data_IF_580409447085
#
_entry.id   IF_580409447085
#
_cell.length_a   1.000
_cell.length_b   1.000
_cell.length_c   1.000
_cell.angle_alpha   90.00
_cell.angle_beta   90.00
_cell.angle_gamma   90.00
#
_symmetry.space_group_name_H-M   'P 1'
#
loop_
_entity.id
_entity.type
_entity.pdbx_description
1 polymer ?
#
# COMPACT_ATOMS: atom_id res chain seq x y z
N UNK A 1 -56.73 38.26 -26.00
CA UNK A 1 -55.65 38.38 -26.25
C UNK A 1 -55.35 39.67 -25.06
N UNK A 2 -54.31 39.27 -24.02
CA UNK A 2 -53.63 38.45 -23.57
C UNK A 2 -53.59 38.99 -22.20
N UNK A 3 -53.57 38.61 -20.98
CA UNK A 3 -53.30 38.86 -19.64
C UNK A 3 -51.69 38.85 -19.09
N UNK A 4 -51.27 39.65 -19.15
CA UNK A 4 -49.86 39.62 -19.11
C UNK A 4 -49.42 39.20 -17.19
N UNK A 5 -49.34 38.19 -17.26
CA UNK A 5 -48.69 37.75 -15.80
C UNK A 5 -48.02 38.27 -14.92
N UNK A 6 -48.49 37.68 -13.55
CA UNK A 6 -47.02 38.34 -12.52
C UNK A 6 -45.71 37.74 -12.22
N UNK A 7 -44.90 39.00 -11.96
CA UNK A 7 -43.73 38.64 -11.50
C UNK A 7 -43.41 36.65 -11.00
N UNK A 8 -42.22 36.33 -11.44
CA UNK A 8 -42.13 35.10 -11.40
C UNK A 8 -41.12 35.21 -9.68
N UNK A 9 -42.15 34.67 -8.97
CA UNK A 9 -41.45 33.92 -7.69
C UNK A 9 -40.00 33.32 -7.30
N UNK A 10 -39.00 33.80 -6.83
CA UNK A 10 -37.71 33.13 -6.97
C UNK A 10 -38.14 31.64 -6.61
N UNK A 11 -37.79 30.84 -7.02
CA UNK A 11 -37.73 29.29 -7.14
C UNK A 11 -37.42 28.94 -6.18
N UNK A 12 -38.35 28.01 -4.83
CA UNK A 12 -37.96 27.41 -4.04
C UNK A 12 -37.19 26.24 -3.94
N UNK A 13 -36.15 26.04 -3.97
CA UNK A 13 -35.95 24.97 -3.79
C UNK A 13 -36.00 24.00 -2.75
N UNK A 14 -36.82 23.34 -3.49
CA UNK A 14 -37.53 21.82 -1.80
C UNK A 14 -36.56 20.90 -2.05
N UNK A 15 -35.51 21.21 -1.48
CA UNK A 15 -34.82 19.97 -0.43
C UNK A 15 -35.96 18.61 -0.11
N UNK A 16 -35.93 17.52 -1.02
CA UNK A 16 -36.96 16.48 -0.29
C UNK A 16 -35.86 15.93 1.07
N UNK A 17 -35.94 16.05 2.19
CA UNK A 17 -35.69 14.95 3.08
C UNK A 17 -36.42 13.45 3.12
N UNK A 18 -35.82 12.78 3.03
CA UNK A 18 -36.54 11.51 2.66
C UNK A 18 -36.81 10.84 4.47
N UNK A 19 -36.88 11.34 5.44
CA UNK A 19 -37.44 10.78 6.70
C UNK A 19 -38.79 11.00 6.78
N UNK A 20 -39.44 9.33 6.84
CA UNK A 20 -40.54 9.17 7.36
C UNK A 20 -40.82 10.21 8.78
N UNK A 21 -41.65 11.44 8.26
CA UNK A 21 -43.02 11.96 8.73
C UNK A 21 -43.69 12.76 8.37
N UNK A 22 -44.61 13.11 7.77
CA UNK A 22 -44.87 14.33 7.23
C UNK A 22 -44.85 15.55 7.83
N UNK A 23 -44.12 16.48 8.21
CA UNK A 23 -44.00 17.85 8.48
C UNK A 23 -43.30 18.77 7.47
N UNK A 24 -43.44 19.54 6.48
CA UNK A 24 -42.89 20.16 6.30
C UNK A 24 -42.71 21.78 6.34
N UNK A 25 -41.42 21.68 7.17
CA UNK A 25 -40.72 22.90 7.58
C UNK A 25 -40.10 24.02 6.71
N UNK A 26 -40.63 25.08 6.48
CA UNK A 26 -40.16 25.88 5.30
C UNK A 26 -39.34 26.86 6.38
N UNK A 27 -38.23 26.59 6.25
CA UNK A 27 -37.37 27.75 7.08
C UNK A 27 -36.99 28.61 5.97
N UNK A 28 -36.62 29.91 6.49
CA UNK A 28 -36.40 31.74 6.11
C UNK A 28 -35.54 31.50 5.15
N UNK A 29 -35.44 32.55 3.88
CA UNK A 29 -34.19 32.12 3.10
C UNK A 29 -32.97 33.06 3.20
N UNK A 30 -32.59 33.23 4.55
CA UNK A 30 -31.73 33.48 5.32
C UNK A 30 -30.57 33.06 6.11
N UNK A 31 -30.87 31.96 6.04
CA UNK A 31 -30.21 30.80 6.77
C UNK A 31 -28.68 30.07 6.72
N UNK A 32 -28.29 30.13 5.23
CA UNK A 32 -27.72 29.20 4.15
C UNK A 32 -26.40 29.91 4.22
N UNK A 33 -26.02 31.05 4.81
CA UNK A 33 -24.61 31.28 4.79
C UNK A 33 -24.14 31.26 6.45
N UNK A 34 -24.97 31.55 7.10
CA UNK A 34 -24.52 30.98 8.55
C UNK A 34 -24.06 29.65 9.36
N UNK A 35 -24.98 28.72 8.35
CA UNK A 35 -24.58 27.19 8.58
C UNK A 35 -23.66 26.31 8.52
N UNK A 36 -22.95 26.93 7.37
CA UNK A 36 -21.49 26.54 6.83
C UNK A 36 -20.18 26.81 7.54
N UNK A 37 -20.12 27.96 8.66
CA UNK A 37 -19.24 28.56 9.72
C UNK A 37 -19.82 27.94 11.41
N UNK A 38 -21.08 27.87 11.22
CA UNK A 38 -21.33 27.36 12.97
C UNK A 38 -21.19 26.21 13.08
N UNK A 39 -20.85 25.30 13.25
CA UNK A 39 -20.70 23.77 14.12
C UNK A 39 -19.18 23.39 14.44
N UNK A 40 -18.23 24.64 15.02
CA UNK A 40 -17.05 24.29 15.47
C UNK A 40 -17.00 24.40 16.71
N UNK A 41 -17.76 23.41 17.34
CA UNK A 41 -17.49 22.61 18.74
C UNK A 41 -15.80 22.01 18.83
N UNK A 42 -15.24 22.64 19.70
CA UNK A 42 -13.53 21.96 19.70
C UNK A 42 -13.99 20.40 19.13
N UNK A 43 -12.95 20.20 18.64
CA UNK A 43 -13.14 18.83 17.92
C UNK A 43 -12.63 17.84 19.17
N UNK A 44 -13.39 17.17 19.81
CA UNK A 44 -12.77 15.91 20.87
C UNK A 44 -11.80 15.17 20.72
N UNK A 45 -11.04 15.49 21.50
CA UNK A 45 -9.58 15.16 21.73
C UNK A 45 -9.57 14.06 21.13
N UNK A 46 -10.18 12.90 20.90
CA UNK A 46 -10.01 11.51 20.37
C UNK A 46 -9.98 11.63 19.59
N UNK A 47 -10.89 12.46 18.01
CA UNK A 47 -11.35 12.54 16.99
C UNK A 47 -9.71 13.24 16.23
N UNK A 48 -9.22 14.33 16.75
CA UNK A 48 -8.20 15.14 16.87
C UNK A 48 -6.98 13.94 16.67
N UNK A 49 -6.96 13.54 17.46
CA UNK A 49 -5.56 12.26 17.83
C UNK A 49 -5.85 11.43 16.32
N UNK A 50 -7.04 10.44 16.64
CA UNK A 50 -7.48 9.83 15.35
C UNK A 50 -6.81 10.27 14.03
N UNK A 51 -7.27 11.46 13.57
CA UNK A 51 -7.48 12.02 12.39
C UNK A 51 -5.54 12.63 12.48
N UNK A 52 -4.88 13.20 13.57
CA UNK A 52 -3.68 13.27 13.26
C UNK A 52 -2.59 11.81 13.01
N UNK A 53 -2.90 10.63 13.46
CA UNK A 53 -2.05 9.27 13.52
C UNK A 53 -2.36 9.33 12.28
N UNK A 54 -3.43 9.30 11.35
CA UNK A 54 -4.14 8.60 10.21
C UNK A 54 -2.66 9.82 8.85
N UNK A 55 -2.72 10.99 9.20
CA UNK A 55 -2.37 11.98 8.16
C UNK A 55 -0.79 11.67 8.93
N UNK A 56 -0.20 11.32 9.94
CA UNK A 56 1.74 11.17 10.11
C UNK A 56 1.77 9.63 9.35
N UNK A 57 0.48 8.51 9.30
CA UNK A 57 1.02 7.20 9.05
C UNK A 57 0.72 7.86 7.50
N UNK A 58 0.37 8.60 6.67
CA UNK A 58 0.11 9.13 5.61
C UNK A 58 1.81 9.23 5.19
N UNK A 59 2.04 10.64 6.24
CA UNK A 59 3.06 11.46 5.55
C UNK A 59 4.15 10.00 5.58
N UNK A 60 4.29 9.06 6.54
CA UNK A 60 5.15 7.82 6.78
C UNK A 60 5.43 6.82 5.17
N UNK A 61 4.31 6.85 5.22
CA UNK A 61 3.95 5.87 3.64
C UNK A 61 4.81 6.70 2.66
N UNK A 62 3.71 8.14 3.04
CA UNK A 62 4.42 8.94 1.48
C UNK A 62 6.06 9.31 1.35
N UNK A 63 6.77 9.06 2.56
CA UNK A 63 7.83 9.11 2.58
C UNK A 63 8.51 8.28 2.01
N UNK A 64 8.04 7.16 2.41
CA UNK A 64 8.69 5.66 1.91
C UNK A 64 8.65 5.42 0.63
N UNK A 65 7.52 5.75 -0.27
CA UNK A 65 7.02 6.08 -1.88
C UNK A 65 7.93 6.51 -2.19
N UNK A 66 8.55 8.00 -1.70
CA UNK A 66 9.05 9.04 -2.55
C UNK A 66 10.41 8.37 -2.16
N UNK A 67 11.14 7.84 -1.49
CA UNK A 67 12.19 7.09 -1.18
C UNK A 67 12.58 6.14 -2.13
N UNK A 68 11.40 5.11 -2.59
CA UNK A 68 11.44 4.30 -3.63
C UNK A 68 11.30 4.86 -5.18
N UNK A 69 10.93 6.15 -5.71
CA UNK A 69 10.58 6.53 -6.71
C UNK A 69 11.71 7.03 -6.86
N UNK A 70 12.20 8.03 -5.46
CA UNK A 70 14.21 8.23 -5.92
C UNK A 70 14.95 7.40 -6.40
N UNK A 71 14.91 6.47 -6.01
CA UNK A 71 15.78 5.14 -6.12
C UNK A 71 15.80 4.48 -7.59
N UNK A 72 14.43 4.30 -7.82
CA UNK A 72 14.06 3.80 -9.39
C UNK A 72 14.47 5.10 -10.14
N UNK A 73 13.99 6.68 -10.15
CA UNK A 73 14.37 7.71 -10.84
C UNK A 73 15.33 7.63 -11.19
N UNK A 74 16.86 7.46 -10.17
CA UNK A 74 17.71 7.46 -10.42
C UNK A 74 18.59 5.90 -11.25
N UNK A 75 18.16 5.39 -10.83
CA UNK A 75 18.44 4.18 -11.55
C UNK A 75 17.70 4.00 -13.34
N UNK A 76 16.67 4.74 -13.66
CA UNK A 76 15.96 5.24 -14.91
C UNK A 76 17.53 6.00 -15.77
N UNK A 77 18.39 6.34 -14.69
CA UNK A 77 19.52 7.02 -15.24
C UNK A 77 18.81 8.57 -15.97
N UNK A 78 18.13 9.56 -15.63
CA UNK A 78 17.58 10.47 -16.20
C UNK A 78 18.24 11.51 -16.85
N UNK A 79 19.93 11.06 -17.54
CA UNK A 79 20.35 11.85 -18.42
C UNK A 79 20.73 10.78 -19.68
N UNK A 80 20.07 9.63 -19.45
CA UNK A 80 20.11 8.75 -20.57
C UNK A 80 19.07 9.09 -21.82
N UNK A 81 19.66 8.94 -23.49
CA UNK A 81 18.34 9.14 -24.26
C UNK A 81 16.89 7.93 -24.04
N UNK A 82 16.00 8.42 -23.95
CA UNK A 82 14.52 7.95 -23.87
C UNK A 82 14.15 6.93 -24.76
N UNK A 83 14.50 7.77 -25.94
CA UNK A 83 14.13 6.97 -27.31
C UNK A 83 15.25 6.39 -28.37
N UNK A 84 16.05 5.16 -27.52
CA UNK A 84 17.68 5.22 -28.54
C UNK A 84 16.87 3.95 -29.99
N UNK A 85 17.51 4.72 -30.73
CA UNK A 85 17.32 4.14 -31.98
C UNK A 85 16.95 2.95 -32.64
N UNK A 86 18.57 2.35 -31.88
CA UNK A 86 18.73 1.39 -31.58
C UNK A 86 19.00 0.04 -30.95
N UNK A 87 17.77 0.44 -30.07
CA UNK A 87 17.51 -0.54 -28.89
C UNK A 87 17.45 -1.74 -29.35
N UNK A 88 17.76 -2.60 -29.13
CA UNK A 88 17.49 -4.22 -29.15
C UNK A 88 15.87 -4.49 -28.31
N UNK A 89 15.47 -4.98 -29.38
CA UNK A 89 13.89 -5.78 -28.72
C UNK A 89 13.63 -5.89 -27.84
N UNK A 90 14.25 -6.73 -27.07
CA UNK A 90 14.38 -6.96 -25.89
C UNK A 90 14.97 -6.40 -24.81
N UNK A 91 15.21 -5.20 -24.72
CA UNK A 91 15.58 -4.27 -23.82
C UNK A 91 14.08 -2.84 -23.91
N UNK A 92 13.85 -2.93 -22.54
CA UNK A 92 12.32 -2.12 -22.46
C UNK A 92 12.86 -1.19 -22.62
N UNK A 93 11.60 -0.16 -23.58
CA UNK A 93 12.10 1.15 -23.48
C UNK A 93 12.38 2.30 -22.49
N UNK A 94 13.66 2.74 -22.06
CA UNK A 94 13.74 3.48 -20.97
C UNK A 94 12.60 4.72 -20.75
N UNK A 95 12.24 4.81 -21.38
CA UNK A 95 10.58 6.21 -21.21
C UNK A 95 9.74 5.49 -20.33
N UNK A 96 9.12 4.39 -20.51
CA UNK A 96 8.18 4.26 -19.51
C UNK A 96 8.81 3.88 -17.88
N UNK A 97 9.62 3.28 -18.15
CA UNK A 97 10.25 3.42 -16.35
C UNK A 97 10.80 4.46 -15.53
N UNK A 98 10.87 5.53 -16.71
CA UNK A 98 10.75 6.69 -16.46
C UNK A 98 9.98 7.38 -15.91
N UNK A 99 9.29 7.99 -16.50
CA UNK A 99 8.01 8.56 -16.00
C UNK A 99 6.74 7.37 -15.27
N UNK A 100 7.26 6.55 -15.05
CA UNK A 100 6.54 5.34 -13.41
C UNK A 100 7.40 6.45 -12.18
N UNK A 101 9.15 5.81 -12.57
CA UNK A 101 9.60 6.58 -11.58
C UNK A 101 9.33 8.25 -11.03
N UNK A 102 9.62 8.93 -11.53
CA UNK A 102 9.21 10.21 -11.69
C UNK A 102 7.69 10.54 -11.30
N UNK A 103 6.64 9.57 -11.31
CA UNK A 103 5.43 9.84 -11.20
C UNK A 103 5.07 9.43 -9.09
N UNK A 104 6.26 8.24 -8.91
CA UNK A 104 6.04 7.77 -7.98
C UNK A 104 7.11 8.85 -7.10
N UNK A 105 8.08 9.52 -7.18
CA UNK A 105 8.49 10.71 -6.53
C UNK A 105 7.25 12.11 -6.28
N UNK A 106 6.37 12.44 -7.77
CA UNK A 106 5.51 13.07 -7.73
C UNK A 106 4.74 13.04 -6.24
N UNK A 107 4.05 11.80 -6.46
CA UNK A 107 3.10 11.59 -5.66
C UNK A 107 3.52 11.18 -4.66
N UNK A 108 4.50 10.79 -4.44
CA UNK A 108 5.34 10.53 -2.69
C UNK A 108 5.17 12.27 -2.42
N UNK A 109 6.01 13.06 -3.16
CA UNK A 109 6.08 13.98 -2.36
C UNK A 109 4.44 14.94 -2.11
N UNK A 110 3.48 14.38 -3.04
CA UNK A 110 2.26 15.63 -2.65
C UNK A 110 1.84 14.89 -1.17
N UNK A 111 2.04 13.15 -1.66
CA UNK A 111 1.31 12.97 0.20
C UNK A 111 2.02 12.99 1.15
N UNK A 112 3.63 13.54 1.30
CA UNK A 112 4.42 13.51 2.71
C UNK A 112 3.61 15.36 2.46
N UNK A 113 3.52 15.82 1.62
CA UNK A 113 2.66 17.81 2.26
C UNK A 113 1.57 17.80 2.84
N UNK A 114 0.67 16.73 2.04
CA UNK A 114 -1.15 16.87 2.62
C UNK A 114 -0.61 15.94 3.92
N UNK A 115 0.23 15.04 4.19
CA UNK A 115 0.34 14.30 5.57
C UNK A 115 1.16 14.97 6.66
N UNK A 116 2.24 15.84 6.26
CA UNK A 116 3.03 16.66 7.01
C UNK A 116 1.79 17.73 7.50
N UNK A 117 1.55 18.19 6.29
CA UNK A 117 0.14 19.54 6.50
C UNK A 117 -0.61 19.46 7.51
N UNK A 118 -1.61 18.30 7.28
CA UNK A 118 -2.31 17.72 8.28
C UNK A 118 -1.87 18.04 9.64
N UNK A 119 -0.62 16.95 9.88
CA UNK A 119 -0.58 16.38 11.36
C UNK A 119 0.38 17.38 12.06
N UNK A 120 1.19 18.19 11.35
CA UNK A 120 2.12 18.78 12.38
C UNK A 120 1.47 20.55 12.59
N UNK A 121 1.01 20.99 10.91
CA UNK A 121 -0.05 22.42 10.98
C UNK A 121 -0.99 22.77 10.86
N UNK A 122 -2.07 21.53 11.43
CA UNK A 122 -3.30 21.63 11.16
C UNK A 122 -4.30 22.24 9.95
N UNK A 123 -2.98 21.71 8.64
CA UNK A 123 -3.79 22.27 7.63
C UNK A 123 -4.21 20.94 6.56
N UNK A 124 -5.32 20.71 7.08
CA UNK A 124 -6.33 20.28 6.38
C UNK A 124 -8.05 20.71 5.99
N UNK A 125 -7.77 20.41 3.97
CA UNK A 125 -8.75 20.63 3.33
C UNK A 125 -9.08 19.33 2.63
N UNK A 126 -10.74 19.33 2.66
CA UNK A 126 -11.57 17.81 2.56
C UNK A 126 -10.79 17.67 0.88
N UNK A 127 -11.34 19.31 -0.16
CA UNK A 127 -11.12 18.99 -1.38
C UNK A 127 -9.51 18.78 -1.83
N UNK A 128 -8.66 19.15 -1.34
CA UNK A 128 -6.99 18.69 -1.17
C UNK A 128 -6.98 17.31 -1.19
N UNK A 129 -7.78 16.78 -0.04
CA UNK A 129 -7.81 15.01 0.13
C UNK A 129 -7.99 14.28 -0.59
N UNK A 130 -9.07 14.76 -1.31
CA UNK A 130 -9.91 13.96 -2.24
C UNK A 130 -9.23 13.87 -3.40
N UNK A 131 -8.71 15.45 -4.07
CA UNK A 131 -7.59 15.46 -5.43
C UNK A 131 -6.53 14.35 -5.08
N UNK A 132 -6.24 14.43 -4.02
CA UNK A 132 -4.68 13.85 -3.78
C UNK A 132 -5.16 12.62 -4.16
N UNK A 133 -6.54 12.09 -3.31
CA UNK A 133 -6.27 10.49 -3.90
C UNK A 133 -6.99 10.15 -5.01
N UNK A 134 -7.48 11.08 -5.77
CA UNK A 134 -8.25 10.81 -6.90
C UNK A 134 -6.67 10.66 -7.84
N UNK A 135 -5.63 11.50 -8.00
CA UNK A 135 -4.32 12.06 -8.27
C UNK A 135 -3.93 10.63 -8.57
N UNK A 136 -3.23 10.29 -6.80
CA UNK A 136 -2.59 9.04 -6.24
C UNK A 136 -3.10 7.81 -6.47
N UNK A 137 -4.49 7.50 -6.82
CA UNK A 137 -4.92 6.08 -7.03
C UNK A 137 -4.42 6.14 -8.74
N UNK A 138 -4.77 7.19 -9.65
CA UNK A 138 -4.07 6.36 -11.43
C UNK A 138 -2.72 6.58 -11.51
N UNK A 139 -2.32 7.35 -10.43
CA UNK A 139 -0.74 7.29 -10.50
C UNK A 139 -0.10 6.37 -10.01
N UNK A 140 -0.44 5.98 -8.77
CA UNK A 140 -0.03 4.59 -8.44
C UNK A 140 -0.46 3.10 -9.57
N UNK A 141 -1.43 3.06 -9.67
CA UNK A 141 -2.12 2.48 -10.48
C UNK A 141 -0.89 2.23 -11.81
N UNK A 142 -0.72 3.39 -12.45
CA UNK A 142 0.15 3.29 -13.51
C UNK A 142 1.50 2.95 -12.82
N UNK A 143 2.07 3.43 -12.11
CA UNK A 143 3.55 2.73 -11.39
C UNK A 143 3.36 1.70 -11.53
N UNK A 144 2.10 1.14 -10.28
CA UNK A 144 2.13 -0.73 -10.07
C UNK A 144 1.94 -1.28 -11.32
N UNK A 145 1.49 -0.79 -12.74
CA UNK A 145 1.24 -1.76 -13.24
C UNK A 145 2.81 -1.86 -14.25
N UNK A 146 3.54 -1.33 -14.31
CA UNK A 146 4.81 -0.87 -15.24
C UNK A 146 5.86 -1.50 -14.42
N UNK A 147 6.03 -1.34 -12.36
CA UNK A 147 7.39 -1.68 -12.06
C UNK A 147 6.76 -3.17 -11.72
N UNK A 148 5.78 -3.76 -11.44
CA UNK A 148 5.00 -4.79 -10.85
C UNK A 148 4.69 -5.93 -12.53
N UNK A 149 4.12 -5.56 -13.11
CA UNK A 149 3.60 -6.65 -14.29
C UNK A 149 4.37 -6.17 -15.89
N UNK A 150 4.70 -4.84 -15.87
CA UNK A 150 5.14 -4.62 -17.48
C UNK A 150 6.68 -5.19 -17.19
N UNK A 151 7.41 -4.59 -16.63
CA UNK A 151 9.03 -4.81 -16.41
C UNK A 151 9.36 -6.59 -16.18
N UNK A 152 8.93 -7.06 -15.16
CA UNK A 152 8.96 -8.78 -15.24
C UNK A 152 8.60 -9.14 -16.50
N UNK A 153 7.42 -8.94 -16.67
CA UNK A 153 6.55 -10.05 -17.97
C UNK A 153 7.50 -9.89 -19.44
N UNK A 154 8.06 -8.39 -19.55
CA UNK A 154 8.77 -8.08 -20.68
C UNK A 154 9.99 -9.02 -20.55
N UNK A 155 10.55 -8.78 -19.51
CA UNK A 155 11.67 -10.11 -18.95
C UNK A 155 11.62 -11.31 -19.39
N UNK A 156 10.59 -12.05 -18.55
CA UNK A 156 10.05 -13.52 -19.06
C UNK A 156 9.66 -13.44 -20.20
N UNK A 157 9.01 -12.82 -20.97
CA UNK A 157 9.02 -13.15 -22.42
C UNK A 157 10.42 -13.32 -23.58
N UNK A 158 11.41 -12.11 -23.39
CA UNK A 158 12.46 -12.08 -24.03
C UNK A 158 13.63 -13.35 -23.16
N UNK A 159 13.02 -13.50 -22.25
CA UNK A 159 14.01 -14.65 -21.77
C UNK A 159 14.80 -15.61 -22.72
N UNK A 160 15.98 -15.53 -23.25
CA UNK A 160 16.22 -16.61 -24.70
C UNK A 160 17.28 -17.75 -23.59
N UNK A 161 17.60 -17.59 -22.31
CA UNK A 161 18.31 -18.62 -21.92
C UNK A 161 17.74 -19.05 -20.09
N UNK A 162 17.93 -19.90 -19.72
CA UNK A 162 17.70 -20.62 -18.03
C UNK A 162 18.31 -19.19 -17.26
N UNK A 163 17.80 -18.76 -16.46
CA UNK A 163 18.86 -17.90 -15.33
C UNK A 163 18.88 -19.62 -14.01
N UNK A 164 20.06 -19.59 -13.84
CA UNK A 164 20.38 -20.38 -13.11
C UNK A 164 19.92 -19.98 -11.74
N UNK A 165 19.76 -21.21 -10.90
CA UNK A 165 20.01 -23.04 -11.10
C UNK A 165 19.06 -23.65 -11.73
N UNK A 166 18.39 -23.06 -12.80
CA UNK A 166 17.03 -23.58 -13.59
C UNK A 166 17.58 -24.23 -14.77
N UNK A 167 17.28 -25.46 -15.23
CA UNK A 167 17.59 -26.15 -16.13
C UNK A 167 16.74 -25.68 -17.75
N UNK A 168 15.82 -25.51 -17.00
CA UNK A 168 14.84 -24.61 -18.47
C UNK A 168 14.56 -23.23 -18.24
N UNK A 169 13.83 -22.95 -19.81
CA UNK A 169 13.21 -21.58 -19.40
C UNK A 169 11.87 -21.76 -18.91
N UNK A 170 10.98 -22.79 -18.73
CA UNK A 170 9.93 -22.61 -17.82
C UNK A 170 10.18 -22.39 -16.45
N UNK A 171 10.72 -23.30 -16.33
CA UNK A 171 11.15 -23.14 -14.47
C UNK A 171 11.79 -21.62 -14.16
N UNK A 172 12.13 -21.35 -15.36
CA UNK A 172 12.58 -19.99 -14.76
C UNK A 172 11.98 -18.69 -14.70
N UNK A 173 10.73 -18.75 -16.26
CA UNK A 173 9.47 -18.08 -16.05
C UNK A 173 8.55 -18.58 -14.74
N UNK A 174 8.65 -19.35 -14.43
CA UNK A 174 7.51 -19.71 -13.53
C UNK A 174 8.05 -18.83 -11.83
N UNK A 175 9.66 -18.99 -11.93
CA UNK A 175 10.25 -18.64 -10.96
C UNK A 175 9.92 -16.68 -10.75
N UNK A 176 10.15 -16.20 -12.05
CA UNK A 176 9.63 -14.72 -12.01
C UNK A 176 8.23 -14.67 -12.03
N UNK A 177 7.42 -15.53 -12.58
CA UNK A 177 6.19 -15.09 -12.03
C UNK A 177 5.55 -15.16 -10.27
N UNK A 178 6.58 -15.95 -9.90
CA UNK A 178 6.59 -15.85 -8.21
C UNK A 178 7.20 -14.89 -7.82
N UNK A 179 8.11 -13.85 -8.47
CA UNK A 179 9.11 -12.79 -8.00
C UNK A 179 7.61 -11.57 -8.45
N UNK A 180 6.96 -11.85 -9.63
CA UNK A 180 5.10 -11.08 -9.66
C UNK A 180 4.63 -10.97 -8.55
N UNK A 181 3.95 -11.94 -8.38
CA UNK A 181 2.91 -12.16 -7.45
C UNK A 181 3.56 -11.62 -5.72
N UNK A 182 5.11 -12.11 -5.44
CA UNK A 182 5.41 -11.19 -4.39
C UNK A 182 5.66 -9.72 -4.21
N UNK A 183 5.93 -9.57 -5.79
CA UNK A 183 6.20 -7.59 -6.04
C UNK A 183 4.64 -7.17 -5.56
N UNK A 184 3.84 -8.16 -6.18
CA UNK A 184 2.37 -7.49 -5.85
C UNK A 184 2.13 -7.11 -4.47
N UNK A 185 2.23 -8.10 -3.66
CA UNK A 185 2.02 -8.32 -1.86
C UNK A 185 2.61 -7.01 -1.45
N UNK A 186 4.03 -6.76 -1.97
CA UNK A 186 4.86 -5.68 -1.13
C UNK A 186 4.60 -4.28 -1.63
N UNK A 187 4.57 -4.49 -2.94
CA UNK A 187 4.10 -2.79 -3.54
C UNK A 187 2.74 -2.71 -3.26
N UNK A 188 1.88 -3.51 -3.16
CA UNK A 188 0.32 -3.11 -2.86
C UNK A 188 0.50 -2.23 -1.30
N UNK A 189 1.25 -2.98 0.01
CA UNK A 189 1.29 -2.57 0.81
C UNK A 189 2.09 -1.43 0.63
N UNK A 190 2.90 -0.56 -0.18
CA UNK A 190 3.28 0.13 0.15
C UNK A 190 2.03 1.11 -0.71
N UNK A 191 1.94 0.99 -2.08
CA UNK A 191 1.16 1.77 -2.28
C UNK A 191 -0.47 2.29 -1.80
N UNK A 192 -0.47 0.65 -1.81
CA UNK A 192 -2.50 0.97 -1.06
C UNK A 192 -2.41 1.23 0.34
N UNK A 193 -1.56 0.89 0.96
CA UNK A 193 -1.37 1.83 2.11
C UNK A 193 -1.40 3.28 2.58
N UNK A 194 -0.69 4.24 1.81
CA UNK A 194 -0.88 5.52 1.12
C UNK A 194 -2.24 5.99 0.98
N UNK A 195 -3.25 5.05 0.08
CA UNK A 195 -4.71 5.22 -0.11
C UNK A 195 -5.18 5.05 1.02
N UNK A 196 -5.15 3.97 2.18
CA UNK A 196 -5.77 3.80 2.99
C UNK A 196 -5.89 4.68 4.43
N UNK A 197 -4.43 5.01 4.06
CA UNK A 197 -4.22 6.28 5.33
C UNK A 197 -4.61 7.35 4.94
N UNK A 198 -4.88 7.69 3.29
CA UNK A 198 -5.57 8.74 2.75
C UNK A 198 -7.03 9.23 2.97
N UNK A 199 -7.18 7.85 2.67
CA UNK A 199 -9.18 7.48 2.80
C UNK A 199 -9.31 7.81 4.42
N UNK A 200 -8.84 7.53 5.37
CA UNK A 200 -8.87 7.48 6.94
C UNK A 200 -8.74 8.92 7.20
N UNK A 201 -7.91 10.21 6.86
CA UNK A 201 -7.43 11.30 7.12
C UNK A 201 -9.00 11.74 6.77
N UNK A 202 -9.70 11.46 5.30
CA UNK A 202 -10.48 12.28 4.93
C UNK A 202 -11.64 11.53 5.79
N UNK A 203 -12.21 10.15 5.55
CA UNK A 203 -12.74 10.28 6.99
C UNK A 203 -13.18 11.09 8.11
N UNK A 204 -11.82 10.83 9.13
CA UNK A 204 -11.60 12.00 9.83
C UNK A 204 -11.64 13.44 9.87
N UNK A 205 -11.95 13.62 8.77
CA UNK A 205 -12.41 15.69 8.31
C UNK A 205 -13.56 16.02 7.70
N UNK A 206 -14.59 14.77 8.10
CA UNK A 206 -15.98 14.47 8.00
C UNK A 206 -16.30 14.77 9.83
N UNK A 207 -17.74 15.03 9.84
CA UNK A 207 -18.25 15.99 11.29
C UNK A 207 -18.62 14.33 11.46
N UNK A 208 -17.90 14.05 13.21
CA UNK A 208 -18.51 13.07 14.18
C UNK A 208 -19.66 12.69 14.21
N UNK A 209 -19.77 11.52 14.02
CA UNK A 209 -21.37 10.96 14.59
C UNK A 209 -21.93 9.73 13.82
N UNK A 210 -21.12 9.12 12.85
CA UNK A 210 -21.72 7.90 12.19
C UNK A 210 -20.71 6.33 12.45
N UNK A 211 -21.31 5.75 13.38
CA UNK A 211 -20.89 4.21 12.98
C UNK A 211 -19.54 3.76 14.30
N UNK A 212 -19.91 3.54 15.41
CA UNK A 212 -19.04 2.63 16.28
C UNK A 212 -18.97 0.84 15.92
N UNK A 213 -20.25 0.69 15.28
CA UNK A 213 -19.99 -1.25 14.85
C UNK A 213 -19.82 -1.04 13.49
N UNK A 214 -19.47 -0.29 13.16
CA UNK A 214 -19.69 -0.25 11.46
C UNK A 214 -17.62 -0.02 11.32
N UNK A 215 -17.02 0.91 12.15
CA UNK A 215 -15.71 1.08 12.03
C UNK A 215 -15.31 0.11 12.25
N UNK A 216 -15.84 -0.70 13.58
CA UNK A 216 -15.17 -2.28 13.77
C UNK A 216 -15.16 -3.42 12.41
N UNK A 217 -15.86 -3.70 12.13
CA UNK A 217 -16.14 -4.51 10.69
C UNK A 217 -15.50 -3.64 9.42
N UNK A 218 -15.35 -2.85 9.18
CA UNK A 218 -14.44 -1.87 8.26
C UNK A 218 -12.88 -2.53 7.99
N UNK A 219 -12.70 -1.83 9.80
CA UNK A 219 -11.28 -2.12 10.12
C UNK A 219 -10.57 -3.90 10.66
N UNK A 220 -11.61 -4.50 10.49
CA UNK A 220 -11.46 -6.04 10.55
C UNK A 220 -11.32 -6.80 9.04
N UNK A 221 -12.10 -6.19 8.14
CA UNK A 221 -12.29 -6.82 6.67
C UNK A 221 -10.75 -5.92 6.35
N UNK A 222 -10.41 -4.43 6.83
CA UNK A 222 -9.02 -4.21 6.25
C UNK A 222 -7.78 -5.18 6.45
N UNK A 223 -7.65 -5.08 8.27
CA UNK A 223 -7.21 -6.43 8.89
C UNK A 223 -6.95 -7.74 7.90
N UNK A 224 -8.21 -7.57 7.67
CA UNK A 224 -8.36 -9.61 6.55
C UNK A 224 -7.39 -9.56 5.57
N UNK A 225 -7.83 -7.98 4.77
CA UNK A 225 -6.72 -7.77 3.31
C UNK A 225 -5.76 -8.45 3.24
N UNK A 226 -5.17 -6.84 4.61
CA UNK A 226 -3.55 -6.92 4.68
C UNK A 226 -2.71 -7.88 4.67
N UNK A 227 -3.44 -9.06 6.44
CA UNK A 227 -2.48 -9.78 6.38
C UNK A 227 -2.56 -11.41 5.25
N UNK A 228 -4.08 -11.14 4.65
CA UNK A 228 -4.19 -12.15 3.54
C UNK A 228 -3.59 -11.98 2.49
N UNK A 229 -2.60 -10.78 2.59
CA UNK A 229 -2.18 -9.73 1.11
C UNK A 229 -0.71 -10.34 1.52
N UNK A 230 -0.51 -10.27 2.97
CA UNK A 230 0.85 -11.26 3.50
C UNK A 230 1.07 -12.55 3.08
N UNK A 231 0.27 -13.39 3.58
CA UNK A 231 -0.64 -14.99 3.25
C UNK A 231 0.10 -15.06 1.71
N UNK A 232 -0.27 -14.54 0.61
CA UNK A 232 -0.16 -14.41 -0.61
C UNK A 232 1.30 -14.12 -1.28
N UNK A 233 1.73 -13.14 -0.72
CA UNK A 233 3.14 -12.95 -1.02
C UNK A 233 4.26 -13.98 -0.26
N UNK A 234 3.45 -14.40 0.90
CA UNK A 234 4.63 -15.58 1.63
C UNK A 234 4.11 -17.00 0.99
N UNK A 235 2.93 -17.26 0.51
CA UNK A 235 2.88 -18.73 -0.29
C UNK A 235 3.69 -18.69 -1.70
N UNK A 236 3.62 -17.26 -2.37
CA UNK A 236 4.75 -16.76 -3.58
C UNK A 236 5.69 -17.50 -3.39
N UNK A 237 6.72 -16.59 -2.39
CA UNK A 237 7.73 -16.75 -1.90
C UNK A 237 8.32 -18.53 -1.97
N UNK A 238 7.14 -19.13 -0.77
CA UNK A 238 7.71 -20.56 -0.60
C UNK A 238 7.61 -21.03 -1.97
N UNK A 239 6.89 -21.30 -2.77
CA UNK A 239 6.62 -21.90 -4.25
C UNK A 239 8.19 -21.31 -4.85
N UNK A 240 8.66 -20.03 -4.93
CA UNK A 240 10.02 -19.53 -5.02
C UNK A 240 11.07 -19.99 -4.45
N UNK A 241 10.72 -20.09 -3.32
CA UNK A 241 12.06 -20.67 -2.70
C UNK A 241 11.97 -23.09 -2.79
N UNK A 242 11.28 -23.40 -3.11
CA UNK A 242 10.78 -24.73 -3.35
C UNK A 242 11.02 -24.74 -4.83
N UNK A 243 11.28 -24.05 -5.96
CA UNK A 243 11.45 -24.14 -6.98
C UNK A 243 13.16 -24.02 -6.76
N UNK A 244 13.91 -22.85 -6.31
CA UNK A 244 15.30 -22.97 -5.61
C UNK A 244 15.53 -23.99 -5.70
N UNK A 245 15.07 -24.72 -4.77
CA UNK A 245 15.81 -26.05 -3.25
C UNK A 245 15.76 -27.24 -4.92
N UNK A 246 14.39 -27.39 -5.44
CA UNK A 246 14.16 -28.34 -6.19
C UNK A 246 15.24 -28.47 -6.96
N UNK A 247 15.87 -27.35 -7.88
CA UNK A 247 17.02 -26.71 -9.27
C UNK A 247 18.48 -27.27 -8.35
N UNK A 248 18.72 -26.73 -7.38
CA UNK A 248 19.73 -26.58 -6.47
C UNK A 248 20.52 -27.77 -6.37
N UNK A 249 19.48 -28.74 -5.55
CA UNK A 249 20.28 -29.96 -4.91
C UNK A 249 20.68 -30.84 -5.34
N UNK A 250 21.14 -30.74 -7.01
CA UNK A 250 22.04 -31.33 -7.66
C UNK A 250 23.45 -30.53 -7.93
N UNK A 251 23.38 -29.00 -7.47
CA UNK A 251 24.93 -28.68 -8.19
C UNK A 251 26.04 -28.55 -7.21
N UNK A 252 25.90 -29.62 -6.16
CA UNK A 252 27.27 -29.59 -5.03
C UNK A 252 27.96 -28.85 -4.15
N UNK A 253 26.94 -27.72 -4.35
CA UNK A 253 27.55 -26.22 -3.68
C UNK A 253 27.25 -26.45 -2.26
N UNK A 254 27.77 -24.89 -1.35
CA UNK A 254 27.54 -24.75 0.01
C UNK A 254 26.78 -24.81 0.21
N UNK A 255 25.34 -25.24 -0.22
CA UNK A 255 24.31 -24.51 0.29
C UNK A 255 23.55 -23.21 -0.78
N UNK A 256 24.59 -22.48 -1.02
CA UNK A 256 24.38 -20.97 -1.55
C UNK A 256 24.45 -21.76 -3.23
N UNK A 257 24.02 -20.38 -3.99
CA UNK A 257 24.31 -20.03 -5.55
C UNK A 257 25.08 -19.70 -5.76
N UNK A 258 26.03 -19.83 -6.65
CA UNK A 258 27.26 -19.10 -6.38
C UNK A 258 27.42 -17.69 -7.89
N UNK A 259 25.67 -17.66 -7.93
CA UNK A 259 24.99 -16.48 -9.31
C UNK A 259 24.69 -15.52 -8.50
N UNK A 260 24.30 -14.28 -8.85
CA UNK A 260 23.61 -13.43 -8.35
C UNK A 260 22.44 -13.40 -9.14
N UNK A 261 20.80 -13.64 -9.09
CA UNK A 261 20.03 -14.13 -9.64
C UNK A 261 19.01 -13.01 -9.65
N UNK A 262 18.48 -12.47 -10.96
CA UNK A 262 18.05 -11.33 -11.25
C UNK A 262 16.28 -11.77 -11.35
N UNK A 263 15.59 -11.91 -10.37
CA UNK A 263 14.30 -12.17 -10.94
C UNK A 263 13.77 -11.35 -9.07
N UNK A 264 13.64 -9.50 -9.81
CA UNK A 264 12.51 -8.69 -8.12
C UNK A 264 11.57 -9.37 -7.89
N UNK A 265 11.13 -9.33 -6.55
CA UNK A 265 11.90 -8.90 -5.31
C UNK A 265 12.94 -10.87 -4.73
N UNK A 266 13.13 -11.37 -5.74
CA UNK A 266 13.67 -12.70 -5.32
C UNK A 266 14.89 -12.69 -6.05
N UNK A 267 16.03 -12.06 -5.33
CA UNK A 267 17.37 -11.95 -5.37
C UNK A 267 18.03 -13.09 -4.53
N UNK A 268 17.79 -15.00 -4.67
CA UNK A 268 17.77 -15.71 -3.83
C UNK A 268 19.16 -16.14 -4.36
N UNK A 269 20.08 -15.92 -3.41
CA UNK A 269 21.10 -16.57 -3.13
C UNK A 269 20.97 -18.27 -2.27
N UNK A 270 19.99 -17.90 -1.08
CA UNK A 270 20.11 -19.33 -0.55
C UNK A 270 18.49 -19.76 -0.43
N UNK A 271 18.10 -20.64 -1.19
CA UNK A 271 16.91 -21.36 -0.98
C UNK A 271 16.23 -21.66 0.26
N UNK A 272 16.97 -21.87 0.93
CA UNK A 272 16.49 -22.27 2.36
C UNK A 272 16.32 -20.91 2.76
N UNK A 273 16.27 -19.86 3.16
CA UNK A 273 16.18 -18.62 3.15
C UNK A 273 15.25 -18.03 3.01
N UNK A 274 14.81 -17.80 1.57
CA UNK A 274 13.46 -17.77 0.57
C UNK A 274 12.82 -18.85 1.10
N UNK A 275 12.93 -19.62 1.60
CA UNK A 275 11.37 -20.73 2.19
C UNK A 275 10.97 -20.59 3.30
N UNK A 276 11.97 -20.60 3.91
CA UNK A 276 11.39 -19.75 5.28
C UNK A 276 10.93 -18.62 5.77
N UNK A 277 11.75 -17.56 4.64
CA UNK A 277 10.99 -16.29 4.82
C UNK A 277 9.42 -16.42 4.23
N UNK A 278 8.92 -17.17 3.39
CA UNK A 278 7.60 -17.88 2.82
C UNK A 278 6.86 -18.14 3.76
N UNK A 279 7.49 -19.04 4.72
CA UNK A 279 6.73 -19.56 5.17
C UNK A 279 6.16 -18.90 6.75
N UNK A 280 7.09 -17.78 7.38
CA UNK A 280 6.67 -17.59 7.93
C UNK A 280 6.06 -16.15 7.70
N UNK A 281 6.36 -15.36 6.68
CA UNK A 281 5.09 -14.44 5.79
C UNK A 281 3.57 -15.07 5.99
N UNK A 282 3.48 -16.16 5.26
CA UNK A 282 2.31 -17.16 5.43
C UNK A 282 1.61 -17.80 6.57
N UNK A 283 2.23 -17.89 7.85
CA UNK A 283 1.91 -18.32 9.06
C UNK A 283 1.69 -16.96 9.93
N UNK A 284 2.59 -15.76 9.65
CA UNK A 284 2.25 -14.34 10.06
C UNK A 284 0.77 -13.73 9.68
N UNK A 285 0.56 -13.90 8.21
CA UNK A 285 -0.51 -13.67 7.74
C UNK A 285 -1.73 -14.07 8.37
N UNK A 286 -1.72 -15.53 8.16
CA UNK A 286 -2.85 -16.50 8.69
C UNK A 286 -3.09 -16.25 9.84
N UNK A 287 -2.58 -15.95 11.27
CA UNK A 287 -2.39 -15.30 12.56
C UNK A 287 -2.80 -14.16 12.64
N UNK A 288 -2.56 -12.99 11.65
CA UNK A 288 -2.76 -11.68 11.87
C UNK A 288 -4.43 -11.90 10.82
N UNK A 289 -4.91 -12.79 10.02
CA UNK A 289 -6.08 -12.65 9.73
C UNK A 289 -6.92 -12.94 10.75
N UNK A 290 -6.48 -14.65 11.79
CA UNK A 290 -7.30 -14.84 12.58
C UNK A 290 -7.66 -13.41 13.71
N UNK A 291 -6.59 -12.93 14.15
CA UNK A 291 -6.25 -11.78 14.93
C UNK A 291 -7.39 -10.50 14.26
N UNK A 292 -7.41 -10.33 13.22
CA UNK A 292 -8.71 -8.97 12.79
C UNK A 292 -9.86 -9.70 13.07
N UNK A 293 -10.70 -11.14 13.27
CA UNK A 293 -11.38 -11.21 14.22
C UNK A 293 -11.45 -11.65 15.45
N UNK A 294 -10.64 -12.15 16.31
CA UNK A 294 -10.61 -12.97 17.70
C UNK A 294 -8.89 -11.70 18.49
N UNK A 295 -9.93 -11.10 19.25
CA UNK A 295 -8.73 -10.34 19.93
C UNK A 295 -7.41 -10.84 20.25
N UNK A 296 -7.96 -12.35 21.28
CA UNK A 296 -7.18 -12.97 22.11
C UNK A 296 -5.78 -13.65 21.24
N UNK A 297 -5.80 -13.14 19.93
CA UNK A 297 -5.19 -14.05 19.04
C UNK A 297 -3.85 -13.09 18.76
N UNK A 298 -4.19 -11.33 19.03
CA UNK A 298 -3.42 -10.48 18.51
C UNK A 298 -1.97 -10.39 19.14
N UNK A 299 -1.94 -10.39 20.41
CA UNK A 299 -0.43 -10.83 20.59
C UNK A 299 0.83 -11.92 20.21
N UNK A 300 -0.02 -12.98 19.57
CA UNK A 300 0.40 -13.82 18.79
C UNK A 300 0.92 -13.25 17.28
N UNK A 301 -0.41 -12.78 16.67
CA UNK A 301 -0.05 -12.31 15.39
C UNK A 301 1.45 -11.03 15.56
N UNK A 302 1.40 -10.75 16.60
CA UNK A 302 2.50 -9.40 16.60
C UNK A 302 3.64 -9.64 16.86
N UNK A 303 3.81 -11.07 17.94
CA UNK A 303 5.20 -11.79 17.55
C UNK A 303 5.46 -12.71 16.19
N UNK A 304 4.38 -12.69 16.11
CA UNK A 304 4.83 -13.64 14.28
C UNK A 304 4.87 -12.79 13.04
N UNK A 305 4.16 -11.61 13.22
CA UNK A 305 4.79 -10.51 12.54
C UNK A 305 6.09 -9.95 12.83
N UNK A 306 7.03 -10.17 14.23
CA UNK A 306 8.16 -9.44 14.05
C UNK A 306 9.34 -10.87 13.46
N UNK A 307 8.74 -11.55 13.72
CA UNK A 307 9.53 -12.79 13.27
C UNK A 307 9.56 -12.65 11.68
N UNK A 308 8.42 -12.59 11.12
CA UNK A 308 8.11 -12.50 9.57
C UNK A 308 9.10 -11.55 8.91
N UNK A 309 9.13 -10.10 9.57
CA UNK A 309 9.83 -9.07 9.69
C UNK A 309 10.90 -9.11 9.53
N UNK A 310 11.88 -9.97 10.82
CA UNK A 310 13.23 -10.13 10.24
C UNK A 310 13.66 -11.48 9.47
N UNK A 311 12.86 -12.30 9.18
CA UNK A 311 13.00 -12.88 7.79
C UNK A 311 12.71 -12.26 6.67
N UNK A 312 12.20 -11.72 6.33
CA UNK A 312 11.82 -10.34 5.54
C UNK A 312 13.00 -9.87 5.14
N UNK A 313 13.30 -9.24 6.12
CA UNK A 313 14.57 -8.34 6.42
C UNK A 313 15.72 -8.61 5.68
N UNK A 314 16.32 -10.29 6.23
CA UNK A 314 17.32 -10.79 5.59
C UNK A 314 16.92 -11.30 4.49
N UNK A 315 16.08 -12.38 4.11
CA UNK A 315 15.90 -12.34 2.64
C UNK A 315 15.67 -11.55 1.74
N UNK A 316 14.79 -10.11 1.61
CA UNK A 316 14.91 -9.00 0.41
C UNK A 316 15.93 -7.99 0.51
N UNK A 317 16.58 -8.01 1.96
CA UNK A 317 17.42 -6.83 1.98
C UNK A 317 18.90 -7.41 2.13
N UNK A 318 18.85 -8.17 3.09
CA UNK A 318 20.70 -8.52 3.50
C UNK A 318 21.10 -9.65 2.68
N UNK A 319 20.73 -10.66 2.53
CA UNK A 319 21.00 -11.78 1.22
C UNK A 319 21.53 -11.18 0.03
N UNK A 320 20.38 -10.25 -0.51
CA UNK A 320 20.44 -9.66 -1.55
C UNK A 320 21.63 -8.69 -1.93
N UNK A 321 22.03 -8.09 -0.43
CA UNK A 321 22.81 -6.97 -1.07
C UNK A 321 24.04 -7.72 -0.69
N UNK A 322 24.25 -8.65 0.43
CA UNK A 322 25.90 -9.05 0.43
C UNK A 322 26.23 -10.20 -0.70
N UNK A 323 25.01 -10.71 -1.74
CA UNK A 323 25.66 -11.13 -3.18
C UNK A 323 25.94 -10.19 -4.18
N UNK A 324 25.59 -8.60 -4.12
CA UNK A 324 26.17 -8.14 -5.49
C UNK A 324 27.55 -7.63 -4.89
N UNK A 325 28.01 -7.59 -3.65
CA UNK A 325 29.21 -7.02 -3.34
C UNK A 325 30.48 -7.90 -4.35
N UNK A 326 31.31 -7.06 -4.52
CA UNK A 326 31.86 -5.97 -4.86
C UNK A 326 31.08 -4.48 -4.99
N UNK A 327 30.10 -4.72 -6.39
CA UNK A 327 30.07 -4.22 -7.17
C UNK A 327 28.97 -3.41 -7.53
N UNK A 328 27.89 -3.58 -6.20
CA UNK A 328 26.27 -3.59 -5.95
C UNK A 328 26.15 -2.51 -5.92
N UNK A 329 25.18 -1.35 -6.68
CA UNK A 329 24.76 -0.23 -6.31
C UNK A 329 24.16 -0.27 -4.48
N UNK A 330 24.54 0.69 -3.79
CA UNK A 330 23.88 0.07 -2.15
C UNK A 330 22.53 0.85 -2.61
N UNK A 331 21.88 1.30 -3.40
CA UNK A 331 20.65 1.98 -3.38
C UNK A 331 19.28 0.95 -3.95
N UNK A 332 19.66 -0.49 -3.77
CA UNK A 332 19.49 -1.60 -3.81
C UNK A 332 18.93 -2.51 -2.28
N UNK A 333 19.77 -1.91 -1.66
CA UNK A 333 19.41 -2.18 -0.43
C UNK A 333 18.47 -1.39 0.21
N UNK A 334 18.12 -0.46 0.05
CA UNK A 334 17.27 1.08 0.66
C UNK A 334 16.07 0.74 0.08
N UNK A 335 15.70 0.10 -0.98
CA UNK A 335 14.54 -0.18 -1.79
C UNK A 335 13.90 -1.43 -1.39
N UNK A 336 14.41 -2.66 -0.70
CA UNK A 336 13.65 -3.32 -0.25
C UNK A 336 13.35 -3.56 0.99
N UNK A 337 13.89 -2.30 2.12
CA UNK A 337 13.49 -2.27 3.40
C UNK A 337 12.64 -1.53 3.74
N UNK A 338 12.06 -0.99 3.24
CA UNK A 338 10.97 0.05 3.07
C UNK A 338 9.98 -0.57 2.93
N UNK A 339 10.02 -1.39 1.82
CA UNK A 339 8.91 -2.27 1.69
C UNK A 339 8.25 -3.35 2.24
N UNK A 340 9.36 -4.19 2.84
CA UNK A 340 9.84 -5.06 4.03
C UNK A 340 8.93 -4.56 5.35
N UNK A 341 9.41 -3.52 5.75
CA UNK A 341 8.78 -2.73 6.83
C UNK A 341 6.97 -2.42 6.54
N UNK A 342 6.83 -1.91 5.64
CA UNK A 342 5.57 -1.55 5.36
C UNK A 342 4.52 -2.83 5.25
N UNK A 343 4.94 -3.84 4.63
CA UNK A 343 4.29 -5.22 4.31
C UNK A 343 3.74 -5.58 5.69
N UNK A 344 5.08 -6.05 6.61
CA UNK A 344 5.10 -6.52 7.86
C UNK A 344 4.08 -5.42 9.34
N UNK A 345 3.84 -4.08 8.58
CA UNK A 345 3.25 -3.66 9.66
C UNK A 345 2.29 -3.18 9.51
N UNK A 346 1.57 -2.87 8.05
CA UNK A 346 0.38 -2.82 7.73
C UNK A 346 -0.96 -3.65 8.40
N UNK A 347 -0.93 -4.87 8.10
CA UNK A 347 -1.98 -5.95 8.61
C UNK A 347 -2.50 -5.71 10.05
N UNK A 348 -1.26 -6.15 11.14
CA UNK A 348 -0.89 -5.98 12.82
C UNK A 348 -1.87 -4.52 12.63
N UNK A 349 -1.74 -3.56 12.34
CA UNK A 349 -2.16 -2.39 11.96
C UNK A 349 -3.41 -2.24 12.33
N UNK A 350 -4.22 -2.90 11.29
CA UNK A 350 -5.50 -2.70 11.29
C UNK A 350 -6.35 -3.87 11.88
N UNK A 351 -5.53 -5.10 12.21
CA UNK A 351 -6.20 -6.22 13.18
C UNK A 351 -6.15 -5.47 14.62
N UNK A 352 -5.10 -4.55 15.19
CA UNK A 352 -5.33 -3.57 16.35
C UNK A 352 -6.55 -2.21 15.97
N UNK A 353 -6.63 -1.79 14.69
CA UNK A 353 -7.81 -1.25 15.10
C UNK A 353 -9.13 -1.44 15.36
N UNK A 354 -8.97 -2.83 14.71
CA UNK A 354 -10.37 -4.08 14.90
C UNK A 354 -10.40 -4.20 16.62
N UNK A 355 -9.43 -4.66 16.99
CA UNK A 355 -9.36 -4.55 18.53
C UNK A 355 -10.05 -3.68 19.31
N UNK A 356 -9.55 -2.44 18.98
CA UNK A 356 -9.79 -1.39 19.81
C UNK A 356 -11.01 -0.57 19.64
N UNK A 357 -11.48 -0.60 18.40
CA UNK A 357 -12.68 -0.27 17.96
C UNK A 357 -14.04 -1.23 19.18
N UNK A 358 -13.45 -2.29 18.87
CA UNK A 358 -14.50 -3.84 19.71
C UNK A 358 -14.27 -3.27 21.48
N UNK A 359 -13.53 -2.89 21.46
CA UNK A 359 -12.97 -2.12 23.03
C UNK A 359 -13.81 -0.87 23.51
N UNK A 360 -13.30 -0.03 22.58
CA UNK A 360 -14.62 1.06 22.72
C UNK A 360 -15.85 0.89 22.78
N UNK A 361 -16.28 -0.10 21.79
CA UNK A 361 -17.91 -0.38 21.62
C UNK A 361 -18.26 -0.77 23.06
N UNK A 362 -17.30 -2.10 23.23
CA UNK A 362 -17.80 -2.70 25.16
C UNK A 362 -17.79 -1.69 26.03
N UNK A 363 -16.69 -0.05 26.26
CA UNK A 363 -17.13 0.05 27.63
C UNK A 363 -18.15 1.11 27.39
N UNK A 364 -18.69 1.37 26.30
CA UNK A 364 -19.85 2.50 25.91
C UNK A 364 -21.21 1.52 26.39
N UNK A 365 -21.05 -0.02 25.76
CA UNK A 365 -22.43 -0.37 26.40
C UNK A 365 -22.17 -0.71 27.66
N UNK A 366 -21.12 -0.93 28.47
CA UNK A 366 -21.49 -1.40 30.05
C UNK A 366 -22.06 0.53 30.99
N UNK A 367 -21.48 1.86 30.03
CA UNK A 367 -21.98 2.43 30.87
C UNK A 367 -23.25 3.26 30.58
N UNK A 368 -24.26 3.01 29.75
CA UNK A 368 -25.55 2.79 28.89
C UNK A 368 -26.33 2.10 29.57
#
# INVERSE_FOLDING_TARGET
MDPTAPAEAPAVAVAVDASTDGSVGVAPAGSVTESLFAAGGPPHPHHTAKRQEAAALLALWSALVLTEGTVRFVLTSPAQDLFPADRPVSVLPPFLPFLAALSECLFGLTGVFVGVGAAFFNLHNRAVTLAFLGSQTVLSWFVFIIYVFLIPSYRARYLEAPIFPFDTLGASRAFITMGIFTSVSLCLALQGGKFAFGMRLLGHQSPPGKASAAHAAKAAARGVFWNGNMVFGGVSTVVAGVLLLANAAGDGGTGRLDGVFVAPPHVGVFPLTTLFCGLTMAAAGAVGVVASFRPAWFRAALIYTAVAYVYMYLNFTIVQVGAIRPSGPPQAAAFHAGLVLLTALIGPYFAYQAKAARVEGASVAMTA
#
